data_IF_254313225765
#
_entry.id   IF_254313225765
#
_cell.length_a   1.000
_cell.length_b   1.000
_cell.length_c   1.000
_cell.angle_alpha   90.00
_cell.angle_beta   90.00
_cell.angle_gamma   90.00
#
_symmetry.space_group_name_H-M   'P 1'
#
loop_
_entity.id
_entity.type
_entity.pdbx_description
1 polymer ?
#
# COMPACT_ATOMS: atom_id res chain seq x y z
N UNK A 1 32.31 -7.58 -13.80
CA UNK A 1 32.34 -6.67 -12.60
C UNK A 1 30.71 -6.62 -12.58
N UNK A 2 29.55 -6.81 -11.93
CA UNK A 2 28.69 -5.77 -12.16
C UNK A 2 28.34 -4.95 -10.85
N UNK A 3 28.50 -3.70 -11.45
CA UNK A 3 28.21 -2.79 -10.21
C UNK A 3 27.08 -3.19 -9.34
N UNK A 4 26.96 -2.44 -7.95
CA UNK A 4 25.82 -2.52 -7.83
C UNK A 4 24.76 -1.43 -8.31
N UNK A 5 25.34 -0.44 -8.78
CA UNK A 5 24.27 0.31 -9.55
C UNK A 5 23.41 -0.47 -10.84
N UNK A 6 24.23 -1.28 -11.52
CA UNK A 6 23.88 -1.82 -12.65
C UNK A 6 22.31 -3.14 -11.94
N UNK A 7 22.59 -3.51 -11.02
CA UNK A 7 21.57 -4.37 -10.51
C UNK A 7 20.53 -3.51 -10.10
N UNK A 8 20.69 -2.60 -9.32
CA UNK A 8 19.46 -1.37 -9.32
C UNK A 8 18.37 -0.70 -10.44
N UNK A 9 19.23 -0.57 -11.53
CA UNK A 9 19.11 -0.16 -12.83
C UNK A 9 18.01 -0.89 -13.18
N UNK A 10 18.72 -2.08 -13.73
CA UNK A 10 17.70 -4.08 -14.16
C UNK A 10 16.21 -3.39 -13.02
N UNK A 11 16.31 -3.41 -12.06
CA UNK A 11 15.02 -3.71 -11.13
C UNK A 11 14.35 -2.34 -11.35
N UNK A 12 14.85 -1.18 -11.61
CA UNK A 12 14.41 -0.26 -11.90
C UNK A 12 13.70 -0.36 -13.51
N UNK A 13 14.11 -0.98 -14.35
CA UNK A 13 13.52 -1.03 -15.48
C UNK A 13 12.81 -2.06 -15.69
N UNK A 14 13.02 -2.98 -14.71
CA UNK A 14 11.29 -3.82 -14.63
C UNK A 14 10.18 -3.43 -13.85
N UNK A 15 10.37 -2.50 -12.72
CA UNK A 15 9.11 -2.23 -12.27
C UNK A 15 8.77 -0.79 -12.97
N UNK A 16 9.03 -0.48 -14.35
CA UNK A 16 8.57 0.76 -15.19
C UNK A 16 8.00 -0.45 -16.30
N UNK A 17 8.08 -1.79 -16.43
CA UNK A 17 7.60 -2.41 -17.22
C UNK A 17 6.15 -2.72 -16.45
N UNK A 18 6.25 -2.60 -15.81
CA UNK A 18 5.09 -3.95 -14.18
C UNK A 18 3.96 -3.37 -14.49
N UNK A 19 2.29 -3.53 -14.95
CA UNK A 19 1.70 -2.76 -15.19
C UNK A 19 0.69 -3.95 -14.80
N UNK A 20 0.06 -3.87 -13.06
CA UNK A 20 -1.06 -5.03 -13.17
C UNK A 20 -1.77 -3.96 -12.09
N UNK A 21 -3.50 -4.70 -11.79
CA UNK A 21 -4.26 -3.56 -11.11
C UNK A 21 -3.54 -4.16 -9.58
N UNK A 22 -3.08 -5.48 -9.15
CA UNK A 22 -2.45 -5.94 -7.80
C UNK A 22 -1.10 -5.62 -7.83
N UNK A 23 -0.51 -4.25 -8.40
CA UNK A 23 0.96 -4.23 -8.20
C UNK A 23 0.91 -2.27 -8.47
N UNK A 24 1.63 -2.06 -7.12
CA UNK A 24 2.27 -0.49 -7.03
C UNK A 24 2.78 -0.13 -8.48
N UNK A 25 2.40 0.59 -8.71
CA UNK A 25 2.90 1.03 -10.51
C UNK A 25 3.87 2.25 -9.83
N UNK A 26 4.89 2.08 -10.74
CA UNK A 26 6.24 2.96 -10.42
C UNK A 26 5.80 4.11 -11.91
N UNK A 27 5.55 5.37 -11.30
CA UNK A 27 5.09 6.12 -12.21
C UNK A 27 6.82 6.52 -12.91
N UNK A 28 7.46 7.38 -12.45
CA UNK A 28 8.58 7.89 -12.86
C UNK A 28 10.09 7.54 -11.78
N UNK A 29 11.10 7.69 -12.14
CA UNK A 29 12.56 7.69 -11.58
C UNK A 29 13.04 8.99 -11.98
N UNK A 30 13.61 9.84 -10.28
CA UNK A 30 14.34 11.44 -10.95
C UNK A 30 15.65 10.75 -10.58
N UNK A 31 16.85 10.93 -11.14
CA UNK A 31 18.32 10.77 -10.95
C UNK A 31 18.43 12.28 -10.80
N UNK A 32 19.15 12.70 -9.39
CA UNK A 32 19.64 14.15 -8.92
C UNK A 32 20.99 14.18 -8.69
N UNK A 33 21.47 15.15 -9.55
CA UNK A 33 23.23 14.68 -9.12
C UNK A 33 23.31 16.15 -8.02
N UNK A 34 22.14 16.54 -7.77
CA UNK A 34 22.40 17.92 -6.42
C UNK A 34 22.18 17.61 -5.21
N UNK A 35 21.71 16.10 -5.18
CA UNK A 35 21.34 15.53 -3.73
C UNK A 35 22.04 14.31 -3.31
N UNK A 36 23.12 13.40 -4.40
CA UNK A 36 23.34 11.92 -4.58
C UNK A 36 22.34 11.34 -4.32
N UNK A 37 21.03 11.55 -4.85
CA UNK A 37 19.61 10.88 -4.05
C UNK A 37 18.98 10.29 -5.40
N UNK A 38 18.45 8.93 -5.82
CA UNK A 38 17.49 8.59 -6.24
C UNK A 38 16.22 8.78 -5.97
N UNK A 39 15.44 9.43 -6.27
CA UNK A 39 13.75 9.81 -6.09
C UNK A 39 12.64 8.65 -7.01
N UNK A 40 11.89 8.10 -6.35
CA UNK A 40 10.87 7.09 -7.04
C UNK A 40 9.36 7.68 -7.17
N UNK A 41 9.24 8.06 -7.38
CA UNK A 41 7.29 8.02 -7.55
C UNK A 41 6.18 7.02 -7.90
N UNK A 42 5.93 6.79 -7.01
CA UNK A 42 5.06 5.38 -6.57
C UNK A 42 3.84 5.15 -6.69
N UNK A 43 3.04 4.78 -7.13
CA UNK A 43 1.34 4.95 -7.26
C UNK A 43 1.10 5.07 -5.49
N UNK A 44 0.29 6.31 -5.32
CA UNK A 44 0.07 6.47 -3.54
C UNK A 44 -1.20 5.54 -2.89
N UNK A 45 -1.02 4.88 -2.11
CA UNK A 45 -1.69 3.63 -1.48
C UNK A 45 -2.52 4.57 0.32
N UNK A 46 -3.62 5.20 0.03
CA UNK A 46 -4.19 6.15 1.26
C UNK A 46 -4.40 5.61 2.33
N UNK A 47 -4.47 3.86 2.36
CA UNK A 47 -4.78 3.10 3.66
C UNK A 47 -3.53 2.57 4.00
N UNK A 48 -2.41 3.24 3.73
CA UNK A 48 -1.06 2.26 4.15
C UNK A 48 -0.90 0.94 3.74
N UNK A 49 -0.32 0.15 5.13
CA UNK A 49 0.28 -1.00 5.01
C UNK A 49 -0.53 -1.90 5.17
N UNK A 50 -1.12 -3.12 5.15
CA UNK A 50 -2.05 -3.51 5.36
C UNK A 50 -2.35 -4.63 6.83
N UNK A 51 -1.07 -4.92 7.22
CA UNK A 51 -0.92 -5.22 8.98
C UNK A 51 0.29 -4.49 9.20
N UNK A 52 0.71 -4.02 10.38
CA UNK A 52 2.05 -3.51 11.30
C UNK A 52 2.06 -4.47 12.38
N UNK A 53 3.37 -4.82 12.51
CA UNK A 53 3.37 -5.74 13.67
C UNK A 53 3.16 -4.94 15.17
N UNK A 54 2.63 -5.17 15.91
CA UNK A 54 2.52 -5.14 17.30
C UNK A 54 3.63 -5.58 18.53
N UNK A 55 4.67 -4.70 18.63
CA UNK A 55 5.55 -5.31 20.06
C UNK A 55 4.95 -6.27 20.92
N UNK A 56 3.68 -5.42 21.04
CA UNK A 56 2.82 -5.60 22.85
C UNK A 56 2.85 -7.22 22.75
N UNK A 57 1.61 -7.75 21.66
CA UNK A 57 1.11 -8.63 21.44
C UNK A 57 1.95 -9.64 20.93
N UNK A 58 3.30 -8.99 19.64
CA UNK A 58 4.02 -10.27 19.06
C UNK A 58 2.81 -10.46 17.80
N UNK A 59 2.12 -9.88 17.27
CA UNK A 59 1.19 -10.10 16.47
C UNK A 59 0.85 -9.02 15.11
N UNK A 60 0.62 -9.24 13.97
CA UNK A 60 0.27 -8.45 13.12
C UNK A 60 -1.32 -7.88 13.25
N UNK A 61 -1.57 -6.84 13.10
CA UNK A 61 -2.84 -5.82 13.39
C UNK A 61 -2.75 -4.85 12.41
N UNK A 62 -3.82 -4.80 11.74
CA UNK A 62 -4.29 -3.78 11.23
C UNK A 62 -4.51 -2.25 11.87
N UNK A 63 -3.86 -1.30 11.53
CA UNK A 63 -3.43 -0.01 12.84
C UNK A 63 -5.12 1.05 12.19
N UNK A 64 -6.05 0.46 12.57
CA UNK A 64 -6.65 1.45 12.38
C UNK A 64 -7.11 2.58 12.31
N UNK A 65 -7.55 3.89 11.37
CA UNK A 65 -7.36 5.15 10.81
C UNK A 65 -7.46 6.20 12.55
N UNK A 66 -6.77 6.43 13.54
CA UNK A 66 -6.72 7.38 14.47
C UNK A 66 -8.77 7.98 14.59
N UNK A 67 -9.23 7.22 15.13
CA UNK A 67 -10.84 7.50 15.77
C UNK A 67 -10.42 8.92 15.54
N UNK A 68 -11.41 10.06 14.96
CA UNK A 68 -11.27 11.48 15.00
C UNK A 68 -11.35 11.55 16.52
N UNK A 69 -10.48 12.47 17.01
CA UNK A 69 -10.33 12.92 18.70
C UNK A 69 -11.90 13.63 18.56
N UNK A 70 -12.93 13.49 19.73
CA UNK A 70 -13.90 14.60 20.60
C UNK A 70 -12.90 16.13 20.49
N UNK A 71 -13.43 16.96 19.44
CA UNK A 71 -12.74 18.08 19.76
C UNK A 71 -13.28 18.88 20.47
N UNK A 72 -12.84 19.05 21.77
CA UNK A 72 -13.50 19.64 22.93
C UNK A 72 -14.09 21.59 22.94
N UNK A 73 -15.11 20.73 22.05
CA UNK A 73 -16.36 22.42 22.78
C UNK A 73 -16.22 23.29 21.04
N UNK A 74 -17.05 23.17 20.32
CA UNK A 74 -17.42 24.85 20.38
C UNK A 74 -18.70 24.78 18.88
N UNK A 75 -19.75 25.34 19.78
CA UNK A 75 -21.31 25.03 19.14
C UNK A 75 -21.27 25.71 18.15
N UNK A 76 -22.81 25.24 17.63
CA UNK A 76 -23.91 26.02 16.84
C UNK A 76 -23.14 27.11 15.75
N UNK A 77 -23.15 26.75 14.93
CA UNK A 77 -23.13 27.37 13.42
C UNK A 77 -23.77 26.24 12.31
N UNK A 78 -24.52 26.44 11.76
CA UNK A 78 -25.13 26.28 10.41
C UNK A 78 -24.28 26.36 9.29
N UNK A 79 -23.80 25.23 8.69
CA UNK A 79 -23.37 25.44 7.32
C UNK A 79 -23.69 24.19 6.20
N UNK A 80 -24.41 24.41 5.40
CA UNK A 80 -24.40 23.49 4.38
C UNK A 80 -22.73 23.75 3.38
N UNK A 81 -22.51 22.32 3.89
CA UNK A 81 -21.36 22.09 3.02
C UNK A 81 -21.37 20.42 2.34
N UNK A 82 -22.27 20.44 1.32
CA UNK A 82 -22.12 19.42 0.07
C UNK A 82 -20.76 18.54 -0.18
N UNK A 83 -20.02 17.98 0.64
CA UNK A 83 -18.78 17.17 0.27
C UNK A 83 -19.47 15.58 0.25
N UNK A 84 -19.50 15.82 -1.03
CA UNK A 84 -19.76 14.43 -1.52
C UNK A 84 -18.64 13.51 -0.62
N UNK A 85 -19.11 12.33 -0.29
CA UNK A 85 -18.20 11.26 0.12
C UNK A 85 -17.31 10.40 -0.58
N UNK A 86 -16.24 10.24 -0.36
CA UNK A 86 -15.31 10.08 -1.50
C UNK A 86 -15.49 8.47 -1.75
N UNK A 87 -16.29 7.89 -3.46
CA UNK A 87 -16.53 6.99 -3.64
C UNK A 87 -15.75 5.77 -2.92
N UNK A 88 -16.48 4.80 -2.60
CA UNK A 88 -16.09 3.74 -2.41
C UNK A 88 -14.76 2.79 -2.92
N UNK A 89 -13.89 3.15 -2.77
CA UNK A 89 -12.03 3.30 -3.53
C UNK A 89 -11.95 1.13 -2.72
N UNK A 90 -12.79 0.86 -2.07
CA UNK A 90 -12.74 -0.71 -2.19
C UNK A 90 -14.23 -1.46 -1.92
N UNK A 91 -14.46 -2.60 -2.94
CA UNK A 91 -15.76 -3.17 -2.87
C UNK A 91 -16.38 -3.86 -2.08
N UNK A 92 -15.49 -3.57 -0.91
CA UNK A 92 -15.93 -4.94 0.15
C UNK A 92 -15.70 -3.49 1.35
N UNK A 93 -16.95 -3.68 1.79
CA UNK A 93 -16.93 -3.00 3.64
C UNK A 93 -16.20 -4.60 4.66
N UNK A 94 -14.57 -3.55 4.84
CA UNK A 94 -13.85 -4.64 5.47
C UNK A 94 -14.25 -4.92 6.89
N UNK A 95 -14.67 -5.77 7.89
CA UNK A 95 -14.56 -6.41 9.01
C UNK A 95 -13.57 -6.71 9.14
N UNK A 96 -13.09 -5.58 10.68
CA UNK A 96 -11.87 -5.76 11.65
C UNK A 96 -12.54 -6.23 12.92
N UNK A 97 -11.80 -7.50 13.40
CA UNK A 97 -12.40 -7.89 14.50
C UNK A 97 -11.16 -8.10 15.16
N UNK A 98 -10.82 -6.82 16.62
CA UNK A 98 -10.12 -7.03 17.77
C UNK A 98 -8.56 -6.67 16.37
N UNK A 99 -8.44 -5.79 15.40
CA UNK A 99 -7.53 -5.57 14.94
C UNK A 99 -7.14 -6.42 13.75
N UNK A 100 -7.50 -7.68 14.05
CA UNK A 100 -7.71 -8.73 12.96
C UNK A 100 -8.65 -8.90 11.54
N UNK A 101 -8.67 -9.43 10.42
CA UNK A 101 -8.93 -9.24 9.51
C UNK A 101 -9.88 -10.61 9.44
N UNK A 102 -11.41 -10.83 9.14
CA UNK A 102 -11.90 -11.93 9.45
C UNK A 102 -11.86 -12.84 8.01
N UNK A 103 -11.95 -14.19 8.16
CA UNK A 103 -11.69 -15.50 7.38
C UNK A 103 -11.76 -15.22 5.89
N UNK A 104 -12.80 -14.60 5.76
CA UNK A 104 -13.30 -14.05 4.61
C UNK A 104 -12.78 -12.60 3.77
N UNK A 105 -12.38 -11.69 4.61
CA UNK A 105 -11.31 -10.32 4.02
C UNK A 105 -10.29 -10.97 3.72
N UNK A 106 -9.53 -11.55 4.93
CA UNK A 106 -8.26 -12.33 4.42
C UNK A 106 -8.30 -13.41 3.30
N UNK A 107 -8.94 -13.63 2.59
CA UNK A 107 -8.99 -14.73 1.97
C UNK A 107 -9.07 -14.56 0.54
N UNK A 108 -10.11 -12.71 0.65
CA UNK A 108 -9.84 -11.93 -0.68
C UNK A 108 -8.97 -10.95 -1.09
N UNK A 109 -7.46 -10.63 0.44
CA UNK A 109 -6.70 -9.91 0.35
C UNK A 109 -5.80 -11.24 -0.57
N UNK A 110 -5.66 -12.44 0.27
CA UNK A 110 -4.54 -13.32 -0.19
C UNK A 110 -5.01 -13.04 -2.45
N UNK A 111 -6.09 -13.80 -2.27
CA UNK A 111 -6.41 -13.66 -3.77
C UNK A 111 -6.05 -12.30 -4.82
N UNK A 112 -6.26 -11.35 -4.13
CA UNK A 112 -5.48 -10.21 -4.83
C UNK A 112 -3.65 -10.43 -5.00
N UNK A 113 -3.46 -10.70 -3.61
CA UNK A 113 -1.93 -10.89 -3.68
C UNK A 113 -1.34 -12.02 -4.67
N UNK A 114 -2.24 -13.22 -4.74
CA UNK A 114 -2.09 -14.21 -6.09
C UNK A 114 -2.13 -13.36 -7.31
N UNK A 115 -2.81 -12.87 -7.83
CA UNK A 115 -3.26 -12.50 -9.13
C UNK A 115 -1.90 -11.30 -9.23
N UNK A 116 -1.56 -10.60 -8.40
CA UNK A 116 -0.11 -9.78 -8.88
C UNK A 116 0.97 -11.20 -8.84
N UNK A 117 1.36 -11.78 -7.77
CA UNK A 117 2.14 -13.06 -7.67
C UNK A 117 2.05 -13.89 -9.09
N UNK A 118 0.84 -14.12 -9.59
CA UNK A 118 1.05 -14.82 -10.84
C UNK A 118 1.49 -14.06 -12.05
N UNK A 119 0.96 -12.71 -12.02
CA UNK A 119 1.58 -12.01 -13.11
C UNK A 119 3.36 -11.39 -12.75
N UNK A 120 3.60 -11.43 -11.64
CA UNK A 120 5.40 -11.29 -11.32
C UNK A 120 5.89 -12.98 -11.75
N UNK A 121 5.61 -13.75 -11.84
CA UNK A 121 5.77 -14.87 -12.08
C UNK A 121 5.66 -15.53 -13.67
N UNK A 122 4.39 -15.22 -14.44
CA UNK A 122 4.60 -14.94 -16.31
C UNK A 122 5.72 -13.97 -16.98
N UNK A 123 6.18 -12.45 -16.12
CA UNK A 123 7.49 -12.08 -16.21
C UNK A 123 8.47 -13.01 -15.78
N UNK A 124 8.85 -13.88 -15.35
CA UNK A 124 9.97 -14.62 -15.01
C UNK A 124 10.71 -13.78 -13.26
N UNK A 125 9.54 -12.95 -12.63
CA UNK A 125 10.20 -12.16 -11.49
C UNK A 125 9.48 -12.96 -10.45
N UNK A 126 10.41 -13.45 -9.48
CA UNK A 126 10.49 -13.65 -8.33
C UNK A 126 10.40 -12.81 -7.00
N UNK A 127 9.58 -12.53 -6.31
CA UNK A 127 9.80 -11.32 -5.64
C UNK A 127 10.45 -11.63 -4.53
N UNK A 128 10.75 -12.77 -3.43
CA UNK A 128 11.44 -13.59 -2.55
C UNK A 128 11.28 -12.15 -1.41
N UNK A 129 10.87 -11.60 -1.54
CA UNK A 129 10.29 -10.75 0.19
C UNK A 129 8.70 -10.36 0.00
N UNK A 130 7.93 -11.17 -0.17
CA UNK A 130 6.54 -10.68 0.67
C UNK A 130 6.36 -10.79 1.77
N UNK A 131 6.24 -9.80 2.54
CA UNK A 131 5.68 -9.58 3.81
C UNK A 131 3.91 -8.87 3.78
N UNK A 132 3.91 -8.75 5.28
CA UNK A 132 2.78 -8.27 5.15
C UNK A 132 2.23 -6.78 5.77
N UNK A 133 3.61 -6.00 5.88
CA UNK A 133 4.11 -4.16 6.22
C UNK A 133 4.29 -4.22 4.60
#
# INVERSE_FOLDING_TARGET
VHTALEKVEREIALMKMMRHPNLVCLHEVIDSEESDALYMVLEYMPLGEILTFDPDTGTFRRRDPPSPSPRPGKGLATATATTAAPPPLMRTTMRVVDGHFDERTSALFFVDILHGLAYLHRHHICHRDLKPE
#
